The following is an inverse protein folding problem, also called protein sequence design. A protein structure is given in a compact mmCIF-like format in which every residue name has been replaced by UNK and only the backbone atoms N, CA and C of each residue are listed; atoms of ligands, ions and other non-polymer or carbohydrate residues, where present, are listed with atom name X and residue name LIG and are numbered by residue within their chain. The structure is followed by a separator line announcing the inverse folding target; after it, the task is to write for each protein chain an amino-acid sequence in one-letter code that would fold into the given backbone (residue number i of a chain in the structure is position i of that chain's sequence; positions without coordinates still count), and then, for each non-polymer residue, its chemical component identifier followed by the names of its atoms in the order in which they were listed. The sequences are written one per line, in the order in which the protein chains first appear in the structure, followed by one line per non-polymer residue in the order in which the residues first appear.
data_IF_156612466268
#
_entry.id   IF_156612466268
#
_cell.length_a   1.000
_cell.length_b   1.000
_cell.length_c   1.000
_cell.angle_alpha   90.00
_cell.angle_beta   90.00
_cell.angle_gamma   90.00
#
_symmetry.space_group_name_H-M   'P 1'
#
loop_
_entity.id
_entity.type
_entity.pdbx_description
1 polymer ?
#
# COMPACT_ATOMS: atom_id res chain seq x y z
N UNK A 1 19.51 0.52 2.47
CA UNK A 1 20.37 -0.33 0.81
C UNK A 1 20.23 -0.64 -0.45
N UNK A 2 19.24 -1.09 -0.44
CA UNK A 2 18.24 -2.18 -1.74
C UNK A 2 17.05 -0.80 -2.37
N UNK A 3 16.58 -0.62 -1.03
CA UNK A 3 15.47 0.67 -2.08
C UNK A 3 15.93 1.58 -2.10
N UNK A 4 17.06 2.52 -2.02
CA UNK A 4 17.19 3.90 -1.98
C UNK A 4 18.00 3.15 -4.27
N UNK A 5 18.65 2.29 -4.05
CA UNK A 5 19.27 2.02 -5.79
C UNK A 5 18.43 1.35 -6.18
N UNK A 6 17.21 0.82 -6.31
CA UNK A 6 15.66 0.48 -6.95
C UNK A 6 15.32 1.80 -7.23
N UNK A 7 14.81 2.54 -6.17
CA UNK A 7 14.46 4.22 -6.81
C UNK A 7 15.47 4.79 -7.31
N UNK A 8 16.59 5.11 -7.29
CA UNK A 8 17.72 5.59 -8.24
C UNK A 8 17.49 5.10 -9.35
N UNK A 9 17.32 3.87 -9.61
CA UNK A 9 17.62 3.04 -11.30
C UNK A 9 15.70 3.68 -11.93
N UNK A 10 14.79 3.59 -10.84
CA UNK A 10 13.41 3.84 -11.53
C UNK A 10 13.36 5.17 -11.88
N UNK A 11 13.82 6.50 -11.14
CA UNK A 11 14.10 7.65 -10.78
C UNK A 11 15.78 7.92 -12.97
N UNK A 12 16.19 6.81 -12.97
CA UNK A 12 17.02 6.67 -14.00
C UNK A 12 15.75 7.03 -15.24
N UNK A 13 15.29 5.69 -15.21
CA UNK A 13 14.44 5.12 -16.21
C UNK A 13 13.43 5.98 -16.54
N UNK A 14 12.52 6.91 -15.77
CA UNK A 14 11.39 7.14 -15.80
C UNK A 14 11.89 8.69 -16.45
N UNK A 15 13.27 9.26 -16.16
CA UNK A 15 13.82 10.09 -16.75
C UNK A 15 14.33 10.26 -18.62
N UNK A 16 14.83 8.72 -18.78
CA UNK A 16 15.17 8.73 -19.71
C UNK A 16 14.27 8.45 -20.94
N UNK A 17 13.14 8.46 -20.35
CA UNK A 17 12.21 7.88 -21.55
C UNK A 17 10.69 9.33 -21.95
N UNK A 18 10.83 9.37 -23.16
CA UNK A 18 9.09 10.07 -23.17
C UNK A 18 7.90 8.81 -23.14
N UNK A 19 7.22 9.04 -21.95
CA UNK A 19 6.46 7.67 -21.79
C UNK A 19 5.32 7.93 -22.40
N UNK A 20 5.15 9.14 -23.49
CA UNK A 20 3.69 9.28 -24.10
C UNK A 20 3.97 9.11 -25.53
N UNK A 21 5.65 8.38 -25.63
CA UNK A 21 5.81 8.00 -27.06
C UNK A 21 6.75 6.99 -26.74
N UNK A 22 7.05 6.44 -25.85
CA UNK A 22 8.24 5.22 -24.91
C UNK A 22 7.82 3.88 -26.31
N UNK A 23 9.07 3.35 -27.22
CA UNK A 23 9.20 2.33 -27.71
C UNK A 23 8.74 0.98 -26.72
N UNK A 24 8.99 -0.75 -26.86
CA UNK A 24 9.03 -1.46 -25.90
C UNK A 24 10.63 -1.34 -25.24
N UNK A 25 10.16 -0.90 -23.24
CA UNK A 25 11.11 -1.39 -22.61
C UNK A 25 12.36 -2.54 -22.94
N UNK A 26 13.43 -2.84 -22.59
CA UNK A 26 14.13 -3.62 -22.28
C UNK A 26 13.49 -4.29 -21.68
N UNK A 27 14.22 -5.74 -21.06
CA UNK A 27 13.80 -6.92 -19.88
C UNK A 27 14.93 -6.09 -19.11
N UNK A 28 15.56 -5.59 -18.73
CA UNK A 28 16.31 -4.71 -17.89
C UNK A 28 15.27 -3.66 -17.21
N UNK A 29 14.99 -2.77 -18.08
CA UNK A 29 13.91 -2.06 -17.85
C UNK A 29 12.43 -2.26 -17.35
N UNK A 30 11.56 -3.22 -17.27
CA UNK A 30 10.77 -4.26 -17.19
C UNK A 30 11.47 -4.70 -15.70
N UNK A 31 12.27 -4.95 -15.49
CA UNK A 31 12.43 -5.53 -13.87
C UNK A 31 12.82 -4.29 -13.01
N UNK A 32 13.69 -3.08 -13.97
CA UNK A 32 13.37 -2.03 -12.76
C UNK A 32 11.98 -2.03 -12.19
N UNK A 33 10.91 -1.72 -13.32
CA UNK A 33 9.16 -1.58 -12.55
C UNK A 33 8.62 -2.73 -12.20
N UNK A 34 9.15 -4.30 -12.36
CA UNK A 34 9.34 -4.94 -11.45
C UNK A 34 9.58 -4.86 -9.99
N UNK A 35 10.85 -4.44 -9.92
CA UNK A 35 11.53 -4.16 -8.64
C UNK A 35 10.91 -3.38 -8.06
N UNK A 36 10.94 -2.46 -8.59
CA UNK A 36 9.82 -1.19 -7.67
C UNK A 36 8.39 -1.22 -7.03
N UNK A 37 7.68 -1.82 -7.74
CA UNK A 37 6.40 -2.26 -7.53
C UNK A 37 6.57 -3.74 -6.40
N UNK A 38 7.49 -4.46 -6.52
CA UNK A 38 7.58 -5.66 -4.96
C UNK A 38 8.42 -4.93 -3.78
N UNK A 39 9.35 -4.11 -4.00
CA UNK A 39 9.61 -3.26 -2.45
C UNK A 39 8.94 -2.37 -2.00
N UNK A 40 7.30 -1.93 -2.53
CA UNK A 40 6.74 -1.08 -2.34
C UNK A 40 5.18 -2.14 -1.64
N UNK A 41 6.25 -3.33 -1.82
CA UNK A 41 5.01 -3.83 -0.51
C UNK A 41 3.95 -5.12 -1.47
N UNK A 42 3.53 -4.54 -2.78
CA UNK A 42 2.78 -5.11 -3.61
C UNK A 42 3.91 -7.06 -3.81
N UNK A 43 2.71 -7.66 -4.71
CA UNK A 43 2.79 -9.57 -4.83
C UNK A 43 2.86 -9.31 -6.66
N UNK A 44 3.60 -8.76 -7.20
CA UNK A 44 3.46 -8.58 -8.88
C UNK A 44 3.78 -10.53 -9.20
N UNK A 45 3.55 -10.68 -10.55
CA UNK A 45 3.37 -11.96 -11.27
C UNK A 45 4.61 -11.40 -11.95
N UNK A 46 4.40 -10.94 -12.48
CA UNK A 46 4.83 -9.83 -14.27
C UNK A 46 4.46 -8.69 -13.84
N UNK A 47 5.25 -7.80 -15.16
CA UNK A 47 4.96 -6.44 -15.82
C UNK A 47 4.61 -6.39 -17.50
N UNK A 48 3.68 -6.29 -17.84
CA UNK A 48 3.33 -6.36 -19.06
C UNK A 48 2.74 -4.89 -20.06
N UNK A 49 3.14 -5.30 -21.19
CA UNK A 49 3.00 -3.99 -22.39
C UNK A 49 1.23 -4.19 -21.99
N UNK A 50 0.84 -2.78 -21.64
CA UNK A 50 -0.67 -2.63 -21.96
C UNK A 50 -1.45 -1.55 -21.30
N UNK A 51 -2.55 -0.95 -21.47
CA UNK A 51 -3.75 -0.20 -20.37
C UNK A 51 -4.29 -0.98 -19.82
N UNK A 52 -4.59 -0.67 -18.45
CA UNK A 52 -5.70 -1.22 -17.79
C UNK A 52 -6.84 -0.16 -17.53
N UNK A 53 -7.85 -0.91 -17.96
CA UNK A 53 -9.10 -0.35 -17.95
C UNK A 53 -10.15 -0.59 -16.72
N UNK A 54 -10.77 0.24 -16.47
CA UNK A 54 -11.73 0.21 -15.30
C UNK A 54 -13.03 0.21 -16.23
N UNK A 55 -14.38 -0.32 -15.48
CA UNK A 55 -15.40 -0.27 -16.44
C UNK A 55 -16.41 0.25 -14.91
N UNK A 56 -16.88 1.77 -15.23
CA UNK A 56 -17.75 2.46 -14.10
C UNK A 56 -19.17 1.61 -14.36
N UNK A 57 -19.27 1.16 -12.41
CA UNK A 57 -20.48 -0.11 -12.62
C UNK A 57 -21.62 1.12 -11.94
N UNK A 58 -23.34 0.83 -12.31
CA UNK A 58 -24.17 0.91 -11.91
C UNK A 58 -24.19 0.38 -10.53
N UNK A 59 -25.56 0.89 -9.57
CA UNK A 59 -25.97 0.44 -8.23
C UNK A 59 -26.24 -1.15 -8.40
N UNK A 60 -26.60 -1.49 -9.39
CA UNK A 60 -27.06 -2.95 -9.84
C UNK A 60 -25.64 -3.61 -10.18
N UNK A 61 -24.72 -2.95 -10.55
CA UNK A 61 -23.55 -3.64 -10.51
C UNK A 61 -23.11 -4.12 -12.19
N UNK A 62 -24.24 -4.19 -13.06
CA UNK A 62 -24.26 -3.54 -14.25
C UNK A 62 -23.11 -2.29 -14.50
N UNK A 63 -22.52 -2.78 -15.92
CA UNK A 63 -21.47 -1.79 -16.34
C UNK A 63 -22.37 -0.11 -17.34
N UNK A 64 -21.63 1.05 -16.63
CA UNK A 64 -22.18 2.01 -17.02
C UNK A 64 -22.71 2.13 -18.36
N UNK A 65 -21.49 1.75 -19.00
CA UNK A 65 -20.72 1.80 -20.66
C UNK A 65 -19.64 3.14 -20.37
N UNK A 66 -19.18 3.80 -19.38
CA UNK A 66 -18.44 4.82 -19.01
C UNK A 66 -16.96 3.33 -18.37
N UNK A 67 -16.04 4.07 -18.88
CA UNK A 67 -14.26 3.37 -18.72
C UNK A 67 -13.72 4.93 -18.20
N UNK A 68 -12.55 4.13 -17.95
CA UNK A 68 -11.29 5.15 -17.43
C UNK A 68 -10.10 3.99 -17.44
N UNK A 69 -8.88 5.38 -17.87
CA UNK A 69 -7.74 4.56 -17.59
C UNK A 69 -7.06 4.56 -16.47
N UNK A 70 -6.10 3.25 -15.93
CA UNK A 70 -5.74 3.37 -14.65
C UNK A 70 -4.02 3.81 -14.13
N UNK A 71 -3.49 3.29 -15.69
CA UNK A 71 -2.52 3.92 -15.94
C UNK A 71 -2.51 4.64 -17.13
N UNK A 72 -2.91 5.94 -17.48
CA UNK A 72 -2.89 6.62 -18.14
C UNK A 72 -1.56 6.95 -18.96
N UNK A 73 -0.59 6.85 -17.66
CA UNK A 73 0.71 7.10 -18.26
C UNK A 73 1.58 6.34 -18.60
N UNK A 74 1.85 5.14 -17.55
CA UNK A 74 2.78 4.06 -18.10
C UNK A 74 1.95 3.31 -18.59
N UNK A 75 2.40 2.75 -20.19
CA UNK A 75 2.53 1.73 -20.71
C UNK A 75 2.34 0.22 -20.18
N UNK A 76 2.88 0.20 -19.34
CA UNK A 76 2.54 -0.86 -18.14
C UNK A 76 1.99 -1.10 -17.49
N UNK A 77 1.44 -2.32 -17.05
CA UNK A 77 0.51 -2.84 -16.36
C UNK A 77 1.48 -4.14 -15.02
N UNK A 78 0.59 -4.21 -13.92
CA UNK A 78 0.83 -5.25 -12.84
C UNK A 78 0.03 -6.38 -13.39
N UNK A 79 0.73 -7.66 -13.72
CA UNK A 79 -0.09 -8.89 -12.96
C UNK A 79 0.28 -9.41 -11.59
N UNK A 80 -1.11 -9.66 -10.69
CA UNK A 80 -0.72 -10.20 -9.84
C UNK A 80 -0.61 -11.59 -9.68
N UNK A 81 -0.32 -12.55 -8.56
CA UNK A 81 0.33 -13.99 -8.51
C UNK A 81 -0.99 -14.65 -8.93
N UNK A 82 -2.14 -13.94 -8.58
CA UNK A 82 -3.56 -15.00 -9.42
C UNK A 82 -3.77 -14.97 -10.69
N UNK A 83 -2.70 -14.73 -11.33
CA UNK A 83 -2.79 -13.94 -13.01
C UNK A 83 -3.67 -13.24 -13.72
N UNK A 84 -4.46 -12.80 -12.62
CA UNK A 84 -4.91 -10.76 -13.05
C UNK A 84 -4.55 -9.69 -12.60
N UNK A 85 -5.33 -8.87 -13.67
CA UNK A 85 -4.99 -7.04 -13.48
C UNK A 85 -4.82 -6.86 -11.91
N UNK A 86 -3.67 -6.59 -11.28
CA UNK A 86 -3.68 -5.38 -10.06
C UNK A 86 -3.37 -4.22 -10.18
N UNK A 87 -5.06 -4.09 -10.00
CA UNK A 87 -5.51 -2.24 -10.10
C UNK A 87 -4.67 -1.77 -8.91
N UNK A 88 -4.46 -1.89 -8.08
CA UNK A 88 -3.87 -1.00 -6.75
C UNK A 88 -2.31 -0.79 -7.63
N UNK A 89 -1.97 -2.16 -7.70
CA UNK A 89 -0.01 -1.79 -8.27
C UNK A 89 0.07 -1.07 -9.63
N UNK A 90 -0.87 -1.56 -10.36
CA UNK A 90 -0.83 -0.32 -11.28
C UNK A 90 -1.13 0.93 -11.38
N UNK A 91 -2.33 1.15 -10.37
CA UNK A 91 -2.24 2.81 -10.51
C UNK A 91 -1.30 3.30 -9.64
N UNK A 92 -0.53 2.40 -8.51
CA UNK A 92 0.55 2.89 -8.02
C UNK A 92 1.70 3.26 -8.91
N UNK A 93 2.21 2.27 -9.64
CA UNK A 93 3.23 2.30 -10.87
C UNK A 93 2.89 3.60 -11.56
N UNK A 94 1.66 4.15 -12.15
CA UNK A 94 1.60 5.02 -12.61
C UNK A 94 1.39 6.23 -11.77
N UNK A 95 0.93 6.32 -10.52
CA UNK A 95 1.21 7.45 -9.79
C UNK A 95 2.80 8.01 -9.42
N UNK A 96 3.75 6.97 -9.07
CA UNK A 96 4.56 6.78 -9.18
C UNK A 96 5.50 7.38 -10.29
N UNK A 97 4.93 7.05 -11.17
CA UNK A 97 5.77 7.86 -12.63
C UNK A 97 5.41 9.13 -12.83
N UNK A 98 4.02 9.69 -12.56
CA UNK A 98 3.52 10.65 -12.26
C UNK A 98 4.54 11.52 -11.53
N UNK A 99 4.89 10.94 -10.04
CA UNK A 99 5.96 12.07 -9.56
C UNK A 99 7.28 12.19 -10.33
N UNK A 100 7.69 11.72 -11.11
CA UNK A 100 8.76 11.70 -11.61
C UNK A 100 8.86 12.72 -13.40
N UNK A 101 8.10 12.03 -13.73
CA UNK A 101 7.66 12.17 -15.15
C UNK A 101 7.01 13.33 -15.43
N UNK A 102 5.82 13.80 -14.83
CA UNK A 102 4.47 14.49 -14.44
C UNK A 102 4.82 15.74 -14.69
N UNK A 103 3.38 16.41 -15.97
CA UNK A 103 3.22 17.63 -16.48
C UNK A 103 3.08 18.45 -14.61
N UNK A 104 2.83 17.72 -13.68
CA UNK A 104 2.26 18.60 -12.42
C UNK A 104 3.00 17.78 -11.49
N UNK A 105 3.86 17.45 -11.54
CA UNK A 105 5.83 17.13 -10.91
C UNK A 105 5.74 18.90 -10.88
N UNK A 106 6.06 19.21 -9.83
CA UNK A 106 6.60 20.47 -9.27
C UNK A 106 7.96 20.81 -10.40
N UNK A 107 8.32 20.30 -10.92
CA UNK A 107 9.64 20.02 -11.71
C UNK A 107 9.39 21.01 -13.37
N UNK A 108 8.49 20.62 -14.00
CA UNK A 108 8.08 21.72 -14.87
C UNK A 108 8.46 22.93 -15.22
N UNK A 109 7.83 24.03 -13.83
CA UNK A 109 7.25 24.84 -13.53
C UNK A 109 8.41 26.11 -13.89
N UNK A 110 9.78 25.66 -13.87
CA UNK A 110 10.80 26.37 -14.65
C UNK A 110 12.26 26.15 -14.82
N UNK A 111 12.05 25.13 -15.76
CA UNK A 111 13.09 24.53 -16.60
C UNK A 111 14.39 24.40 -15.54
N UNK A 112 14.65 24.11 -14.60
CA UNK A 112 15.40 23.31 -13.72
C UNK A 112 15.18 21.94 -13.51
N UNK A 113 16.57 21.33 -13.74
CA UNK A 113 16.29 19.39 -13.82
C UNK A 113 16.75 19.48 -12.28
N UNK A 114 16.01 18.48 -11.46
CA UNK A 114 16.00 18.96 -10.24
C UNK A 114 16.77 17.47 -9.74
N UNK A 115 17.72 17.82 -8.99
CA UNK A 115 19.01 16.60 -8.30
C UNK A 115 17.68 15.20 -8.34
N UNK A 116 18.33 14.22 -9.30
CA UNK A 116 18.12 12.71 -9.49
C UNK A 116 18.24 12.67 -7.84
N UNK A 117 19.24 12.63 -6.93
CA UNK A 117 19.37 12.14 -5.41
C UNK A 117 17.95 12.41 -4.85
N UNK A 118 17.06 14.01 -5.15
CA UNK A 118 15.66 14.27 -4.24
C UNK A 118 14.79 13.78 -4.55
N UNK A 119 14.59 12.90 -6.09
CA UNK A 119 13.55 12.32 -6.38
C UNK A 119 13.44 10.69 -6.01
N UNK A 120 15.05 10.55 -6.08
CA UNK A 120 14.89 9.26 -5.57
C UNK A 120 14.68 9.01 -4.06
N UNK A 121 14.87 10.07 -3.24
CA UNK A 121 14.65 10.60 -1.67
C UNK A 121 13.22 10.12 -1.48
N UNK A 122 12.33 10.64 -2.39
CA UNK A 122 11.00 10.66 -2.96
C UNK A 122 10.48 10.00 -2.97
N UNK A 123 10.87 9.14 -3.87
CA UNK A 123 10.45 7.64 -4.48
C UNK A 123 11.00 6.60 -3.34
N UNK A 124 11.51 6.81 -2.36
CA UNK A 124 12.08 5.73 -1.70
C UNK A 124 11.03 6.03 -0.18
N UNK A 125 10.48 7.58 0.04
CA UNK A 125 9.52 7.44 1.22
C UNK A 125 7.72 6.71 0.73
N UNK A 126 7.93 6.68 -0.97
CA UNK A 126 7.17 6.63 -1.03
C UNK A 126 6.76 4.90 -1.30
N UNK A 127 7.46 4.61 -1.59
CA UNK A 127 7.95 3.08 -1.46
C UNK A 127 7.53 2.28 -0.17
N UNK A 128 8.16 2.95 0.91
CA UNK A 128 8.04 3.00 2.61
C UNK A 128 6.31 2.94 2.91
N UNK A 129 5.70 4.24 2.37
CA UNK A 129 4.20 4.74 2.39
C UNK A 129 3.50 3.16 2.20
N UNK A 130 3.85 2.65 0.76
CA UNK A 130 3.37 1.38 0.28
C UNK A 130 3.18 0.13 0.81
N UNK A 131 4.44 -0.14 1.91
CA UNK A 131 4.50 -1.34 2.65
C UNK A 131 3.33 -1.53 3.18
N UNK A 132 1.92 -2.30 2.91
CA UNK A 132 0.94 -2.38 4.42
C UNK A 132 1.51 -2.75 5.71
N UNK A 133 0.80 -2.58 6.78
CA UNK A 133 1.07 -2.72 8.07
C UNK A 133 1.34 -4.28 8.34
N UNK A 134 2.30 -4.67 8.89
CA UNK A 134 1.97 -6.51 9.06
C UNK A 134 1.37 -6.61 10.38
N UNK A 135 0.09 -7.65 10.15
CA UNK A 135 -0.48 -8.43 10.84
C UNK A 135 -0.17 -8.46 12.26
N UNK A 136 -0.83 -7.64 12.91
CA UNK A 136 -0.96 -7.22 14.75
C UNK A 136 -1.34 -8.64 15.13
N UNK A 137 -0.31 -9.70 15.68
CA UNK A 137 -1.35 -11.64 16.60
C UNK A 137 -2.29 -10.63 17.48
N UNK A 138 -3.42 -11.02 17.85
CA UNK A 138 -4.04 -10.55 19.04
C UNK A 138 -4.00 -11.80 19.69
N UNK A 139 -4.54 -13.02 19.60
CA UNK A 139 -4.45 -14.28 20.49
C UNK A 139 -3.56 -15.59 20.11
N UNK A 140 -2.94 -16.43 20.91
CA UNK A 140 -2.08 -17.14 20.55
C UNK A 140 -2.74 -18.20 19.42
N UNK A 141 -4.18 -18.58 19.15
CA UNK A 141 -5.06 -19.25 18.46
C UNK A 141 -4.74 -18.61 16.67
N UNK A 142 -3.69 -17.77 16.59
CA UNK A 142 -4.05 -17.03 15.18
C UNK A 142 -5.02 -15.83 14.61
N UNK A 143 -5.71 -15.55 15.64
CA UNK A 143 -6.20 -13.91 15.35
C UNK A 143 -5.24 -12.69 15.02
N UNK A 144 -5.81 -12.27 14.09
CA UNK A 144 -4.56 -11.17 13.45
C UNK A 144 -6.05 -10.37 13.47
N UNK A 145 -5.30 -8.79 13.77
CA UNK A 145 -5.56 -7.69 12.82
C UNK A 145 -4.96 -7.11 12.28
N UNK A 146 -5.48 -7.15 10.93
CA UNK A 146 -5.04 -6.52 9.85
C UNK A 146 -5.23 -5.06 9.66
N UNK A 147 -4.24 -4.25 8.90
CA UNK A 147 -5.34 -3.00 8.31
C UNK A 147 -6.46 -2.91 7.54
N UNK A 148 -7.57 -1.94 7.05
CA UNK A 148 -8.17 -2.22 6.58
C UNK A 148 -7.82 -1.87 4.97
N UNK A 149 -8.29 -2.39 3.98
CA UNK A 149 -7.95 -1.80 2.33
C UNK A 149 -7.51 -0.93 2.45
N UNK A 150 -6.79 0.24 1.37
CA UNK A 150 -7.02 1.60 1.82
C UNK A 150 -8.53 1.57 0.76
N UNK A 151 -8.53 2.98 0.18
CA UNK A 151 -9.81 3.50 -0.93
C UNK A 151 -9.32 2.69 -2.34
N UNK A 152 -10.07 2.90 -2.99
CA UNK A 152 -9.77 2.79 -4.45
C UNK A 152 -9.65 3.41 -5.56
N UNK A 153 -9.76 4.32 -4.82
CA UNK A 153 -9.65 6.02 -5.80
C UNK A 153 -8.14 6.62 -5.59
N UNK A 154 -7.02 6.02 -4.28
CA UNK A 154 -5.85 6.68 -4.04
C UNK A 154 -4.88 5.83 -5.09
N UNK A 155 -3.94 6.45 -6.05
CA UNK A 155 -3.47 5.83 -6.49
C UNK A 155 -1.76 5.97 -5.74
N UNK A 156 -1.47 6.35 -4.83
CA UNK A 156 -0.40 6.25 -3.94
C UNK A 156 -1.22 6.56 -2.58
N UNK A 157 -0.66 4.65 -1.74
CA UNK A 157 -1.12 4.56 -0.98
C UNK A 157 -0.41 5.08 0.47
N UNK A 158 -0.64 5.56 1.76
CA UNK A 158 -0.89 5.65 2.66
C UNK A 158 -1.04 4.59 3.95
N UNK A 159 -0.18 3.61 3.81
CA UNK A 159 -0.07 2.15 4.66
C UNK A 159 -0.13 2.77 5.76
N UNK A 160 -1.07 2.20 7.14
CA UNK A 160 -0.36 2.33 8.62
C UNK A 160 0.55 1.83 9.03
N UNK A 161 1.47 2.51 10.02
CA UNK A 161 2.69 2.48 10.81
C UNK A 161 2.60 2.01 12.25
N UNK A 162 3.54 1.76 12.64
CA UNK A 162 3.97 1.30 13.82
C UNK A 162 3.59 2.11 15.08
N UNK A 163 4.37 3.24 14.58
CA UNK A 163 4.37 4.96 15.64
C UNK A 163 3.29 5.16 15.11
N UNK A 164 2.00 5.31 14.41
CA UNK A 164 0.79 5.67 13.87
C UNK A 164 -0.10 5.44 15.59
N UNK A 165 -1.08 6.26 15.51
CA UNK A 165 -1.80 6.10 16.78
C UNK A 165 -2.97 5.47 16.07
N UNK A 166 -3.76 4.76 17.21
CA UNK A 166 -4.64 3.29 17.33
C UNK A 166 -5.72 4.71 17.02
N UNK A 167 -6.83 4.50 15.84
CA UNK A 167 -7.97 5.26 15.76
C UNK A 167 -8.85 4.36 17.04
N UNK A 168 -10.02 5.48 17.62
CA UNK A 168 -11.00 5.50 18.43
C UNK A 168 -11.92 4.31 17.92
N UNK A 169 -11.67 4.91 16.51
CA UNK A 169 -13.34 4.02 15.59
C UNK A 169 -12.86 3.59 14.74
N UNK A 170 -12.96 2.19 14.19
CA UNK A 170 -11.98 1.62 13.12
C UNK A 170 -10.16 1.28 13.48
N UNK A 171 -10.16 0.47 14.44
CA UNK A 171 -8.69 -0.01 14.45
C UNK A 171 -7.94 -0.77 13.33
N UNK A 172 -9.10 -1.39 12.61
CA UNK A 172 -8.74 -2.39 11.66
C UNK A 172 -9.73 -3.08 11.24
N UNK A 173 -9.19 -4.42 10.58
CA UNK A 173 -10.13 -5.93 10.57
C UNK A 173 -9.36 -7.27 11.27
N UNK A 174 -10.35 -7.66 11.34
CA UNK A 174 -10.26 -9.07 12.01
C UNK A 174 -9.85 -10.22 10.50
N UNK A 175 -8.62 -10.41 10.46
CA UNK A 175 -8.08 -11.14 9.43
C UNK A 175 -9.11 -12.55 8.85
N UNK A 176 -9.37 -13.36 10.20
CA UNK A 176 -10.03 -14.78 10.00
C UNK A 176 -11.82 -14.55 9.28
N UNK A 177 -12.52 -13.00 10.28
CA UNK A 177 -13.78 -12.84 9.72
C UNK A 177 -14.11 -11.80 8.94
N UNK A 178 -13.07 -10.80 8.82
CA UNK A 178 -13.10 -9.78 7.81
C UNK A 178 -13.86 -8.63 7.99
N UNK A 179 -14.19 -8.95 9.62
CA UNK A 179 -15.06 -7.63 10.64
C UNK A 179 -14.64 -6.74 11.05
N UNK A 180 -14.50 -5.22 11.29
CA UNK A 180 -14.29 -4.24 11.64
C UNK A 180 -14.08 -4.47 13.07
N UNK A 181 -12.94 -4.20 13.71
CA UNK A 181 -12.22 -3.88 15.05
C UNK A 181 -12.34 -2.54 15.15
N UNK A 182 -13.28 -2.03 16.59
CA UNK A 182 -13.50 -1.42 17.01
C UNK A 182 -12.76 -1.26 18.40
N UNK A 183 -12.19 0.10 19.13
CA UNK A 183 -11.49 0.21 20.88
C UNK A 183 -12.48 0.88 21.28
N UNK A 184 -13.17 0.12 22.44
CA UNK A 184 -13.86 0.29 23.54
C UNK A 184 -12.77 0.85 24.76
N UNK A 185 -13.50 1.61 25.39
CA UNK A 185 -12.93 1.62 26.86
C UNK A 185 -13.52 0.81 27.74
N UNK A 186 -12.24 -0.19 28.43
CA UNK A 186 -13.41 -1.56 29.18
C UNK A 186 -13.12 -1.42 30.56
N UNK A 187 -11.84 -1.10 31.20
CA UNK A 187 -11.91 -0.55 32.50
C UNK A 187 -11.16 1.15 32.49
N UNK A 188 -10.48 1.08 33.70
CA UNK A 188 -9.94 2.31 33.68
C UNK A 188 -8.23 1.90 33.29
N UNK A 189 -7.83 1.03 33.47
CA UNK A 189 -6.46 0.43 32.84
C UNK A 189 -6.59 -0.19 31.39
N UNK A 190 -7.62 -0.53 30.98
CA UNK A 190 -7.36 -1.37 29.90
C UNK A 190 -8.56 -0.75 28.62
N UNK A 191 -8.10 -1.48 27.52
CA UNK A 191 -9.40 -1.15 26.52
C UNK A 191 -9.42 -2.49 25.52
N UNK A 192 -10.38 -2.66 25.26
CA UNK A 192 -10.39 -3.67 24.31
C UNK A 192 -10.82 -3.50 22.65
N UNK A 193 -10.21 -4.60 21.84
CA UNK A 193 -10.65 -4.67 20.84
C UNK A 193 -11.65 -5.16 20.51
N UNK A 194 -12.67 -4.97 19.93
CA UNK A 194 -13.98 -6.17 19.70
C UNK A 194 -14.16 -5.87 17.90
N UNK A 195 -14.65 -7.41 17.77
CA UNK A 195 -15.04 -7.42 16.48
C UNK A 195 -16.38 -7.49 15.92
N UNK A 196 -16.46 -6.56 15.42
CA UNK A 196 -18.15 -6.02 14.90
C UNK A 196 -18.61 -7.58 14.23
N UNK A 197 -18.13 -8.67 13.97
CA UNK A 197 -18.81 -9.52 13.30
C UNK A 197 -19.02 -11.18 13.90
N UNK A 198 -17.67 -11.48 14.87
CA UNK A 198 -17.76 -12.33 15.50
C UNK A 198 -17.52 -12.32 16.89
N UNK A 199 -17.19 -11.14 17.09
CA UNK A 199 -17.27 -10.45 18.75
C UNK A 199 -16.45 -11.20 19.72
N UNK A 200 -14.67 -11.13 19.26
CA UNK A 200 -13.85 -11.57 19.46
C UNK A 200 -13.69 -10.40 20.68
N UNK A 201 -13.02 -10.63 21.36
CA UNK A 201 -12.52 -9.40 22.32
C UNK A 201 -11.15 -10.04 22.67
N UNK A 202 -10.57 -8.55 22.98
CA UNK A 202 -8.84 -8.73 23.32
C UNK A 202 -8.85 -7.45 23.85
N UNK A 203 -8.17 -7.80 24.94
CA UNK A 203 -8.12 -6.73 26.15
C UNK A 203 -6.64 -6.37 25.70
N UNK A 204 -6.22 -4.83 26.25
CA UNK A 204 -4.48 -4.63 26.07
C UNK A 204 -4.49 -3.41 26.74
N UNK A 205 -3.75 -3.00 27.80
CA UNK A 205 -3.36 -2.36 28.51
C UNK A 205 -3.43 -0.56 28.13
N UNK A 206 -4.41 0.76 28.31
CA UNK A 206 -4.94 1.59 27.63
C UNK A 206 -3.55 2.36 26.92
N UNK A 207 -2.15 2.54 27.55
CA UNK A 207 -0.97 2.88 27.38
C UNK A 207 -0.55 2.48 26.00
N UNK A 208 -1.16 1.36 25.15
CA UNK A 208 -0.89 0.93 23.90
C UNK A 208 -1.77 2.01 23.27
N UNK A 209 -0.98 2.83 22.91
CA UNK A 209 -1.37 4.70 21.66
C UNK A 209 -1.20 4.17 20.26
N UNK A 210 0.24 3.57 20.17
CA UNK A 210 -0.02 2.97 18.75
C UNK A 210 0.29 1.69 18.29
N UNK A 211 0.10 1.19 17.17
CA UNK A 211 -0.14 -0.05 16.49
C UNK A 211 1.32 -0.78 17.09
N UNK A 212 2.28 -0.01 17.03
CA UNK A 212 3.49 -0.90 17.19
C UNK A 212 3.58 -1.40 18.99
N UNK A 213 3.36 -0.45 19.92
CA UNK A 213 2.87 -0.20 21.49
C UNK A 213 1.95 -1.67 21.11
N UNK A 214 0.79 -1.90 20.94
CA UNK A 214 -0.03 -2.97 20.87
C UNK A 214 0.67 -3.97 20.75
N UNK A 215 1.39 -4.55 19.39
CA UNK A 215 2.30 -5.83 18.74
C UNK A 215 3.02 -5.89 20.60
N UNK A 216 3.88 -4.86 20.54
CA UNK A 216 4.63 -5.19 21.92
C UNK A 216 3.61 -6.16 22.69
N UNK A 217 2.90 -5.12 23.62
CA UNK A 217 1.78 -5.67 24.65
C UNK A 217 1.38 -6.82 24.57
N UNK A 218 0.38 -7.09 23.63
CA UNK A 218 -0.20 -8.53 23.10
C UNK A 218 0.99 -9.37 23.41
N UNK A 219 1.84 -9.40 22.37
CA UNK A 219 2.52 -10.19 22.37
C UNK A 219 2.94 -10.65 23.74
N UNK A 220 4.08 -9.87 24.45
CA UNK A 220 4.10 -9.88 26.02
C UNK A 220 3.25 -10.37 26.82
N UNK A 221 1.77 -10.46 26.16
CA UNK A 221 0.82 -11.01 27.15
C UNK A 221 0.74 -12.44 26.42
N UNK A 222 0.98 -12.81 25.18
CA UNK A 222 0.68 -13.88 25.02
C UNK A 222 2.03 -15.38 25.00
N UNK A 223 3.06 -14.53 25.72
CA UNK A 223 4.28 -14.94 25.62
C UNK A 223 4.27 -15.24 27.53
N UNK A 224 3.73 -14.99 28.41
CA UNK A 224 3.55 -14.80 30.01
C UNK A 224 2.67 -16.48 30.07
N UNK A 225 2.01 -17.11 29.56
CA UNK A 225 1.74 -18.33 29.85
C UNK A 225 1.95 -19.10 29.49
N UNK A 226 2.26 -20.09 30.21
CA UNK A 226 3.24 -21.07 29.79
C UNK A 226 2.25 -22.72 29.97
N UNK A 227 1.62 -23.19 28.67
CA UNK A 227 0.61 -23.74 28.38
C UNK A 227 1.01 -25.38 29.58
#
# INVERSE_FOLDING_TARGET
MQTKKIAASFVGLALSHDWNRIPELSDEEIRILFSIVSIAGFKPAEIVRGKLVCYLRDVDGSKTGESFIVNNRCPYKVIGQDGNDCYRATGWLNGVLELVAGPSSSLWVRGKVLDSEKLAADIEREIERSIPLEPIRLTSNGDYLREPPPPFDECLVDHSRDDDKISAEAVGIHNLCGGWMDRWQSTETSDVLVCRRCYLRVLFPKEAKTYGKLRELVSFALSGFPA
#
